data_IF_332315866679
#
_entry.id   IF_332315866679
#
_cell.length_a   1.000
_cell.length_b   1.000
_cell.length_c   1.000
_cell.angle_alpha   90.00
_cell.angle_beta   90.00
_cell.angle_gamma   90.00
#
_symmetry.space_group_name_H-M   'P 1'
#
loop_
_entity.id
_entity.type
_entity.pdbx_description
1 polymer ?
#
# COMPACT_ATOMS: atom_id res chain seq x y z
N UNK A 1 -0.89 14.88 13.84
CA UNK A 1 -0.63 15.39 12.80
C UNK A 1 0.14 16.87 13.35
N UNK A 2 -0.40 17.30 14.58
CA UNK A 2 0.48 18.37 15.32
C UNK A 2 1.88 18.01 15.35
N UNK A 3 2.00 16.83 15.61
CA UNK A 3 3.25 16.56 16.13
C UNK A 3 4.56 16.24 14.84
N UNK A 4 4.09 16.13 14.08
CA UNK A 4 4.28 16.05 12.86
C UNK A 4 4.21 17.62 12.18
N UNK A 5 3.44 17.77 12.44
CA UNK A 5 3.74 19.76 11.37
C UNK A 5 4.53 20.25 11.99
N UNK A 6 5.03 20.41 13.90
CA UNK A 6 5.59 21.08 14.64
C UNK A 6 7.27 20.57 13.90
N UNK A 7 7.45 19.18 14.14
CA UNK A 7 8.60 18.63 13.70
C UNK A 7 9.04 18.99 12.33
N UNK A 8 8.09 18.80 11.42
CA UNK A 8 8.66 19.47 9.67
C UNK A 8 8.83 20.61 9.81
N UNK A 9 8.34 21.62 10.37
CA UNK A 9 8.28 22.85 10.37
C UNK A 9 9.60 23.47 11.07
N UNK A 10 9.99 22.85 12.06
CA UNK A 10 11.61 22.31 12.35
C UNK A 10 12.94 22.52 11.80
N UNK A 11 12.41 20.92 10.95
CA UNK A 11 13.38 20.53 10.16
C UNK A 11 13.74 21.39 9.33
N UNK A 12 12.59 21.76 8.03
CA UNK A 12 12.38 23.07 7.06
C UNK A 12 13.42 24.27 8.00
N UNK A 13 12.90 24.75 8.95
CA UNK A 13 13.59 25.71 9.43
C UNK A 13 15.24 26.05 9.79
N UNK A 14 15.49 24.66 10.17
CA UNK A 14 17.08 24.52 10.42
C UNK A 14 17.77 23.71 9.10
N UNK A 15 17.03 23.71 8.38
CA UNK A 15 17.70 23.33 7.11
C UNK A 15 18.00 24.39 6.33
N UNK A 16 17.01 25.54 6.00
CA UNK A 16 16.98 26.71 5.52
C UNK A 16 18.08 27.54 6.39
N UNK A 17 18.00 27.98 7.54
CA UNK A 17 19.10 28.28 8.17
C UNK A 17 20.78 28.04 7.95
N UNK A 18 21.01 26.35 7.70
CA UNK A 18 22.21 25.74 7.20
C UNK A 18 22.15 26.22 5.69
N UNK A 19 21.48 26.79 4.42
CA UNK A 19 21.38 26.44 3.08
C UNK A 19 21.48 25.34 2.70
N UNK A 20 20.71 24.16 3.39
CA UNK A 20 20.62 22.96 2.92
C UNK A 20 19.28 22.66 2.52
N UNK A 21 19.04 21.61 1.48
CA UNK A 21 18.02 21.50 1.19
C UNK A 21 17.63 19.94 2.30
N UNK A 22 16.04 19.93 2.22
CA UNK A 22 15.51 19.37 3.53
C UNK A 22 15.79 17.44 3.83
N UNK A 23 16.02 16.76 2.88
CA UNK A 23 16.90 15.86 2.20
C UNK A 23 18.17 15.86 3.07
N UNK A 24 19.09 16.58 3.02
CA UNK A 24 20.27 16.71 3.01
C UNK A 24 20.59 16.89 4.77
N UNK A 25 19.77 18.14 5.14
CA UNK A 25 19.93 18.12 6.27
C UNK A 25 19.46 16.73 7.32
N UNK A 26 18.19 15.78 7.01
CA UNK A 26 17.65 14.93 7.55
C UNK A 26 18.61 13.38 7.69
N UNK A 27 18.94 13.53 6.19
CA UNK A 27 19.89 12.25 5.58
C UNK A 27 21.42 12.63 5.90
N UNK A 28 21.85 13.73 6.16
CA UNK A 28 23.36 14.11 5.93
C UNK A 28 24.39 13.54 4.89
N UNK A 29 25.22 13.37 5.04
CA UNK A 29 26.24 13.04 3.99
C UNK A 29 25.88 11.61 3.15
N UNK A 30 24.83 10.63 3.79
CA UNK A 30 24.72 9.38 2.80
C UNK A 30 23.55 9.32 2.36
N UNK A 31 22.75 10.38 2.20
CA UNK A 31 21.61 10.45 1.46
C UNK A 31 21.90 10.54 0.00
N UNK A 32 21.63 9.46 -0.32
CA UNK A 32 22.03 9.92 -2.03
C UNK A 32 21.03 9.03 -3.22
N UNK A 33 20.34 8.01 -1.98
CA UNK A 33 19.10 7.03 -3.10
C UNK A 33 17.64 7.51 -2.51
N UNK A 34 17.18 7.43 -3.74
CA UNK A 34 15.48 7.67 -3.37
C UNK A 34 14.92 5.80 -3.45
N UNK A 35 13.89 6.04 -2.21
CA UNK A 35 13.39 4.49 -2.17
C UNK A 35 12.82 3.68 -3.54
N UNK A 36 12.72 2.71 -3.55
CA UNK A 36 11.37 2.16 -4.16
C UNK A 36 10.04 2.57 -3.73
N UNK A 37 9.65 3.23 -4.62
CA UNK A 37 7.79 3.37 -4.00
C UNK A 37 6.96 3.26 -3.53
N UNK A 38 6.05 2.93 -2.70
CA UNK A 38 5.09 2.49 -2.35
C UNK A 38 3.83 2.78 -2.75
N UNK A 39 3.08 2.17 -2.87
CA UNK A 39 1.86 3.29 -3.68
C UNK A 39 0.78 2.76 -3.69
N UNK A 40 -0.26 2.81 -2.82
CA UNK A 40 -1.71 2.88 -2.20
C UNK A 40 -2.73 2.83 -3.27
N UNK A 41 -3.07 1.45 -4.23
CA UNK A 41 -3.85 1.75 -5.29
C UNK A 41 -5.67 0.85 -4.78
N UNK A 42 -5.65 0.19 -3.80
CA UNK A 42 -6.88 -0.24 -3.25
C UNK A 42 -6.63 0.21 -2.45
N UNK A 43 -8.01 0.94 -1.61
CA UNK A 43 -8.04 1.33 -0.31
C UNK A 43 -8.84 0.28 0.38
N UNK A 44 -9.19 0.34 1.63
CA UNK A 44 -10.00 -0.64 2.74
C UNK A 44 -10.12 -0.25 3.92
N UNK A 45 -10.92 -0.61 5.06
CA UNK A 45 -10.87 -0.57 6.35
C UNK A 45 -11.11 1.34 6.59
N UNK A 46 -10.57 1.94 7.49
CA UNK A 46 -11.03 3.43 7.75
C UNK A 46 -10.44 4.18 6.40
N UNK A 47 -10.08 3.62 5.48
CA UNK A 47 -9.63 4.97 4.21
C UNK A 47 -10.91 4.84 3.64
N UNK A 48 -12.03 3.54 3.32
CA UNK A 48 -12.60 3.81 2.35
C UNK A 48 -14.39 3.07 2.40
N UNK A 49 -14.81 3.43 2.34
CA UNK A 49 -16.64 3.45 2.72
C UNK A 49 -17.16 1.37 1.90
N UNK A 50 -16.02 0.61 1.77
CA UNK A 50 -16.33 -0.26 1.41
C UNK A 50 -16.42 -1.34 2.81
N UNK A 51 -16.16 -3.11 1.89
CA UNK A 51 -16.53 -4.05 3.07
C UNK A 51 -14.80 -4.21 3.30
N UNK A 52 -13.86 -4.13 3.02
CA UNK A 52 -12.39 -4.50 2.96
C UNK A 52 -11.86 -4.28 4.26
N UNK A 53 -11.47 -4.78 5.31
CA UNK A 53 -10.94 -5.06 6.28
C UNK A 53 -9.72 -4.69 6.52
N UNK A 54 -8.82 -4.78 5.85
CA UNK A 54 -7.17 -4.14 5.43
C UNK A 54 -7.03 -2.80 4.55
N UNK A 55 -6.46 -2.27 5.06
CA UNK A 55 -6.54 -0.64 5.07
C UNK A 55 -6.12 -0.17 3.91
N UNK A 56 -4.84 -0.85 3.28
CA UNK A 56 -4.30 -0.28 1.88
C UNK A 56 -3.57 -1.75 1.53
N UNK A 57 -3.97 -1.71 0.35
CA UNK A 57 -3.04 -2.44 -0.15
C UNK A 57 -2.40 -1.75 -1.90
N UNK A 58 -0.99 -1.96 -1.64
CA UNK A 58 0.07 -1.48 -2.28
C UNK A 58 0.94 -2.01 -3.48
N UNK A 59 1.34 -1.57 -4.24
CA UNK A 59 2.56 -1.86 -5.31
C UNK A 59 3.80 -1.06 -5.40
N UNK A 60 5.10 -2.43 -5.52
CA UNK A 60 6.56 -1.82 -5.33
C UNK A 60 6.63 -1.75 -6.29
N UNK A 61 7.49 -0.80 -7.84
CA UNK A 61 7.56 -1.67 -8.24
C UNK A 61 10.05 -1.96 -7.97
N UNK A 62 9.76 -3.07 -8.04
CA UNK A 62 11.19 -3.16 -7.20
C UNK A 62 11.99 -3.78 -8.94
N UNK A 63 11.58 -4.05 -9.93
CA UNK A 63 11.88 -4.35 -10.91
C UNK A 63 12.73 -3.00 -11.93
N UNK A 64 12.23 -1.95 -11.35
CA UNK A 64 12.57 -0.63 -11.99
C UNK A 64 14.32 -0.25 -11.48
N UNK A 65 14.78 0.30 -12.74
CA UNK A 65 16.45 0.60 -12.56
C UNK A 65 16.34 2.34 -12.17
N UNK A 66 15.22 2.87 -12.12
CA UNK A 66 15.60 4.16 -11.34
C UNK A 66 13.88 4.65 -10.86
N UNK A 67 13.90 5.61 -10.07
CA UNK A 67 12.42 6.46 -9.42
C UNK A 67 11.58 6.88 -10.21
N UNK A 68 12.01 7.25 -11.43
CA UNK A 68 11.32 7.58 -13.03
C UNK A 68 10.74 6.29 -13.25
N UNK A 69 11.66 5.76 -13.61
CA UNK A 69 10.74 4.30 -14.19
C UNK A 69 9.87 3.77 -12.95
N UNK A 70 10.01 3.58 -11.90
CA UNK A 70 9.24 3.11 -10.91
C UNK A 70 7.62 3.58 -10.82
N UNK A 71 8.02 4.89 -10.60
CA UNK A 71 6.40 6.08 -11.24
C UNK A 71 6.01 5.68 -11.85
N UNK A 72 6.14 5.50 -13.56
CA UNK A 72 6.10 5.23 -14.78
C UNK A 72 4.98 3.98 -14.44
N UNK A 73 5.91 2.48 -14.02
CA UNK A 73 5.37 1.43 -13.83
C UNK A 73 4.24 1.58 -12.78
N UNK A 74 3.85 2.05 -12.03
CA UNK A 74 2.90 1.92 -10.57
C UNK A 74 1.77 2.75 -11.37
N UNK A 75 1.69 4.11 -12.07
CA UNK A 75 0.88 4.88 -13.20
C UNK A 75 0.42 3.67 -14.01
N UNK A 76 0.87 3.26 -14.41
CA UNK A 76 0.55 1.95 -15.66
C UNK A 76 -0.69 0.92 -14.89
N UNK A 77 0.52 0.28 -13.72
CA UNK A 77 -0.94 -0.41 -13.58
C UNK A 77 -1.57 -0.21 -11.86
N UNK A 78 -2.01 1.38 -11.88
CA UNK A 78 -2.96 2.08 -11.43
C UNK A 78 -4.38 2.37 -12.77
N UNK A 79 -3.56 1.97 -13.43
CA UNK A 79 -4.86 2.85 -15.24
C UNK A 79 -5.07 1.30 -15.24
N UNK A 80 -4.39 0.29 -15.55
CA UNK A 80 -4.86 -1.51 -15.72
C UNK A 80 -5.95 -1.81 -14.87
N UNK A 81 -5.41 -1.61 -13.29
CA UNK A 81 -6.31 -1.98 -12.44
C UNK A 81 -7.34 -1.04 -12.46
N UNK A 82 -7.43 -0.11 -12.91
CA UNK A 82 -8.98 1.06 -13.15
C UNK A 82 -9.91 0.26 -14.41
N UNK A 83 -9.43 -0.87 -15.47
CA UNK A 83 -9.76 -0.86 -16.42
C UNK A 83 -10.05 -2.68 -16.17
N UNK A 84 -9.76 -3.54 -15.07
CA UNK A 84 -9.78 -4.53 -14.53
C UNK A 84 -11.38 -4.47 -13.65
N UNK A 85 -11.32 -3.57 -12.77
CA UNK A 85 -12.55 -3.11 -11.92
C UNK A 85 -13.65 -2.99 -12.78
N UNK A 86 -13.20 -1.57 -13.95
CA UNK A 86 -14.69 -1.69 -14.99
C UNK A 86 -15.22 -2.75 -15.72
N UNK A 87 -14.41 -3.62 -16.00
CA UNK A 87 -14.32 -5.20 -16.99
C UNK A 87 -15.08 -6.08 -15.52
N UNK A 88 -15.07 -5.99 -14.44
CA UNK A 88 -15.71 -6.97 -13.53
C UNK A 88 -16.67 -6.01 -12.78
N UNK A 89 -17.51 -4.94 -13.51
CA UNK A 89 -18.48 -4.24 -12.54
C UNK A 89 -18.36 -3.44 -11.41
N UNK A 90 -17.45 -3.23 -11.57
CA UNK A 90 -16.79 -2.69 -10.05
C UNK A 90 -16.86 -1.13 -9.77
N UNK A 91 -17.04 -0.64 -8.97
CA UNK A 91 -16.65 0.78 -8.10
C UNK A 91 -15.11 1.28 -8.85
N UNK A 92 -15.44 2.39 -9.37
CA UNK A 92 -13.93 3.45 -9.76
C UNK A 92 -13.55 4.37 -8.59
N UNK A 93 -14.85 4.61 -7.73
CA UNK A 93 -14.44 5.80 -7.02
C UNK A 93 -12.85 5.39 -6.11
N UNK A 94 -12.40 6.72 -5.45
CA UNK A 94 -11.44 6.41 -4.82
C UNK A 94 -11.61 6.55 -3.05
N UNK A 95 -10.74 6.03 -2.39
CA UNK A 95 -10.87 6.47 -1.25
C UNK A 95 -10.11 7.45 -0.62
N UNK A 96 -9.76 7.72 0.40
CA UNK A 96 -9.29 9.23 1.22
C UNK A 96 -7.52 9.01 0.57
N UNK A 97 -6.92 7.83 0.05
CA UNK A 97 -5.59 7.70 0.17
C UNK A 97 -5.24 8.08 -1.75
N UNK A 98 -6.57 7.92 -2.34
CA UNK A 98 -6.12 7.53 -3.23
C UNK A 98 -6.72 6.54 -4.19
N UNK A 99 -6.55 5.30 -3.72
CA UNK A 99 -6.77 4.35 -4.08
C UNK A 99 -8.12 3.88 -4.52
N UNK A 100 -8.46 2.42 -5.74
CA UNK A 100 -10.15 2.43 -5.78
C UNK A 100 -10.35 2.05 -4.66
N UNK A 101 -11.94 2.28 -4.38
CA UNK A 101 -12.28 1.56 -3.04
C UNK A 101 -13.64 0.42 -3.54
N UNK A 102 -13.32 -0.83 -4.18
CA UNK A 102 -14.75 -1.58 -4.54
C UNK A 102 -14.99 -2.17 -3.29
N UNK A 103 -16.23 -2.37 -3.01
CA UNK A 103 -16.85 -3.49 -2.27
C UNK A 103 -16.07 -4.51 -3.18
N UNK A 104 -15.63 -5.51 -2.24
CA UNK A 104 -15.16 -7.09 -2.72
C UNK A 104 -15.66 -8.17 -1.68
N UNK A 105 -15.81 -9.06 -2.50
CA UNK A 105 -15.71 -10.85 -1.60
C UNK A 105 -14.88 -10.71 -0.19
N UNK A 106 -13.66 -10.42 -0.36
CA UNK A 106 -12.43 -10.49 0.68
C UNK A 106 -11.67 -9.87 0.49
N UNK A 107 -10.46 -9.98 1.31
CA UNK A 107 -9.32 -9.14 1.61
C UNK A 107 -8.03 -9.61 0.20
N UNK A 108 -9.01 -11.03 0.11
CA UNK A 108 -7.72 -11.60 -0.89
C UNK A 108 -7.99 -10.92 -2.48
N UNK A 109 -9.50 -10.63 -2.49
CA UNK A 109 -10.20 -10.29 -3.92
C UNK A 109 -9.15 -9.21 -4.15
N UNK A 110 -8.73 -8.64 -3.12
CA UNK A 110 -8.16 -7.06 -3.48
C UNK A 110 -6.25 -7.78 -4.22
N UNK A 111 -5.69 -8.78 -3.66
CA UNK A 111 -4.44 -8.98 -3.90
C UNK A 111 -4.48 -9.93 -5.90
N UNK A 112 -6.17 -10.63 -5.44
CA UNK A 112 -6.33 -11.06 -7.21
C UNK A 112 -6.03 -9.72 -7.72
N UNK A 113 -7.29 -8.81 -7.99
CA UNK A 113 -7.45 -7.66 -8.72
C UNK A 113 -5.87 -6.99 -8.99
N UNK A 114 -4.90 -6.64 -8.13
CA UNK A 114 -3.70 -6.54 -8.23
C UNK A 114 -2.47 -7.37 -9.17
N UNK A 115 -2.64 -8.31 -8.52
CA UNK A 115 -2.29 -9.12 -9.77
C UNK A 115 -2.73 -9.58 -11.08
N UNK A 116 -3.69 -9.12 -11.11
CA UNK A 116 -4.12 -9.56 -13.23
C UNK A 116 -3.67 -7.97 -13.61
N UNK A 117 -4.05 -6.56 -12.97
CA UNK A 117 -3.64 -5.76 -13.17
C UNK A 117 -2.41 -5.22 -13.45
N UNK A 118 -1.44 -6.15 -12.70
CA UNK A 118 0.07 -5.73 -13.05
C UNK A 118 0.19 -6.98 -14.65
N UNK A 119 -0.17 -8.02 -14.56
CA UNK A 119 0.26 -8.91 -15.37
C UNK A 119 -0.79 -8.05 -16.80
N UNK A 120 -1.86 -7.92 -16.68
CA UNK A 120 -2.19 -7.10 -17.72
C UNK A 120 -1.46 -6.00 -18.31
N UNK A 121 -0.66 -4.92 -17.56
CA UNK A 121 0.77 -4.21 -18.35
C UNK A 121 1.95 -5.26 -18.66
N UNK A 122 1.79 -6.08 -18.71
CA UNK A 122 2.73 -7.31 -19.23
C UNK A 122 4.06 -7.32 -18.17
N UNK A 123 3.96 -6.36 -17.29
CA UNK A 123 4.95 -6.99 -16.45
C UNK A 123 4.90 -8.58 -15.45
N UNK A 124 5.49 -8.71 -14.94
CA UNK A 124 5.85 -9.93 -14.20
C UNK A 124 5.35 -9.72 -12.62
N UNK A 125 4.29 -10.11 -11.89
CA UNK A 125 3.71 -10.06 -9.95
C UNK A 125 5.47 -10.83 -9.82
N UNK A 126 5.67 -10.22 -8.73
CA UNK A 126 6.48 -11.11 -7.56
C UNK A 126 7.99 -10.56 -8.13
N UNK A 127 8.17 -10.34 -9.44
CA UNK A 127 9.85 -9.83 -10.27
C UNK A 127 9.54 -8.34 -10.31
N UNK A 128 8.99 -7.87 -11.50
CA UNK A 128 8.82 -6.55 -11.72
C UNK A 128 8.19 -5.45 -10.56
N UNK A 129 6.45 -5.95 -10.49
CA UNK A 129 5.82 -5.62 -9.06
C UNK A 129 5.85 -6.51 -7.81
N UNK A 130 5.95 -6.32 -7.32
CA UNK A 130 5.57 -6.53 -5.62
C UNK A 130 4.59 -5.94 -4.93
N UNK A 131 3.83 -6.80 -4.23
CA UNK A 131 2.63 -6.03 -3.46
C UNK A 131 3.12 -6.05 -2.36
N UNK A 132 2.33 -5.13 -1.43
CA UNK A 132 2.62 -4.78 0.11
C UNK A 132 1.28 -4.31 0.97
N UNK A 133 1.07 -4.85 1.63
CA UNK A 133 -0.45 -4.43 3.05
C UNK A 133 -0.03 -3.44 4.13
N UNK A 134 -0.70 -2.41 4.35
CA UNK A 134 -1.07 -1.88 5.54
C UNK A 134 -2.05 -2.05 5.98
N UNK A 135 -2.06 -3.43 7.93
CA UNK A 135 -3.07 -4.37 7.89
C UNK A 135 -4.24 -3.02 8.79
N UNK A 136 -3.46 -2.02 9.42
CA UNK A 136 -3.94 -1.02 10.41
C UNK A 136 -5.14 -1.88 11.13
N UNK A 137 -4.18 -3.39 12.28
CA UNK A 137 -4.61 -4.16 12.41
C UNK A 137 -5.64 -4.01 13.72
N UNK A 138 -5.37 -2.22 14.45
CA UNK A 138 -6.05 -1.39 15.67
C UNK A 138 -7.53 -1.74 15.20
N UNK A 139 -8.31 -1.18 14.06
CA UNK A 139 -9.25 -0.62 13.60
C UNK A 139 -10.14 -1.87 13.59
N UNK A 140 -9.85 -2.60 13.59
CA UNK A 140 -10.46 -4.51 13.40
C UNK A 140 -10.07 -4.96 14.69
N UNK A 141 -9.90 -4.77 15.77
CA UNK A 141 -9.53 -5.49 16.90
C UNK A 141 -10.38 -4.91 17.94
N UNK A 142 -11.15 -6.18 18.22
CA UNK A 142 -12.24 -5.51 19.50
C UNK A 142 -12.41 -7.21 20.05
N UNK A 143 -13.16 -6.98 21.26
CA UNK A 143 -13.10 -8.11 22.45
C UNK A 143 -12.23 -9.27 22.11
N UNK A 144 -10.67 -8.38 22.02
CA UNK A 144 -9.82 -9.35 22.11
C UNK A 144 -9.34 -10.34 21.27
N UNK A 145 -9.99 -10.38 20.37
CA UNK A 145 -9.83 -10.89 18.42
C UNK A 145 -10.27 -9.76 17.19
N UNK A 146 -9.08 -10.34 16.39
CA UNK A 146 -9.17 -9.31 15.05
C UNK A 146 -10.06 -9.89 14.20
N UNK A 147 -11.12 -9.15 13.84
CA UNK A 147 -12.33 -9.06 12.94
C UNK A 147 -11.92 -9.01 11.30
N UNK A 148 -11.17 -10.42 10.79
CA UNK A 148 -11.34 -9.98 9.15
C UNK A 148 -11.65 -11.31 8.49
N UNK A 149 -12.52 -10.79 7.65
CA UNK A 149 -13.41 -11.38 6.16
C UNK A 149 -14.14 -12.32 7.21
N UNK A 150 -15.01 -11.74 8.11
CA UNK A 150 -16.19 -11.81 8.48
C UNK A 150 -16.02 -12.80 9.76
N UNK A 151 -14.57 -13.27 10.10
CA UNK A 151 -13.85 -14.15 10.99
C UNK A 151 -13.21 -13.53 12.13
N UNK A 152 -13.65 -14.11 13.15
CA UNK A 152 -13.10 -13.33 14.71
C UNK A 152 -11.62 -14.37 14.96
N UNK A 153 -10.40 -14.18 14.77
CA UNK A 153 -8.97 -14.44 15.29
C UNK A 153 -8.78 -14.61 16.02
N UNK A 154 -7.92 -15.14 17.01
CA UNK A 154 -6.30 -14.64 18.03
C UNK A 154 -5.53 -13.96 16.88
N UNK A 155 -4.54 -13.97 17.68
CA UNK A 155 -3.07 -13.33 17.51
C UNK A 155 -2.52 -14.35 16.44
N UNK A 156 -2.68 -15.59 16.87
CA UNK A 156 -1.60 -16.92 16.08
C UNK A 156 -2.47 -17.49 14.84
N UNK A 157 -4.00 -17.18 14.45
CA UNK A 157 -5.01 -17.46 13.51
C UNK A 157 -4.06 -16.33 12.86
N UNK A 158 -4.58 -15.15 13.27
CA UNK A 158 -4.16 -13.76 12.05
C UNK A 158 -2.93 -14.27 11.79
N UNK A 159 -1.43 -14.19 12.45
CA UNK A 159 -0.44 -14.63 11.76
C UNK A 159 -0.32 -15.67 10.75
N UNK A 160 -1.30 -16.81 11.26
CA UNK A 160 -1.41 -18.30 9.76
C UNK A 160 -2.04 -17.38 8.38
N UNK A 161 -2.73 -16.37 9.12
CA UNK A 161 -3.95 -15.76 7.89
C UNK A 161 -2.87 -15.26 7.01
N UNK A 162 -1.74 -14.03 7.37
CA UNK A 162 -1.19 -13.22 6.69
C UNK A 162 -0.40 -14.38 6.08
N UNK A 163 0.14 -15.32 6.78
CA UNK A 163 1.84 -16.46 5.75
C UNK A 163 0.63 -17.11 4.71
N UNK A 164 -0.47 -17.57 5.50
CA UNK A 164 -0.99 -18.28 3.78
C UNK A 164 -1.64 -17.19 3.11
N UNK A 165 -1.37 -16.09 3.00
CA UNK A 165 -1.54 -14.67 1.51
C UNK A 165 0.07 -14.53 1.44
N UNK A 166 0.85 -14.59 1.96
CA UNK A 166 2.12 -14.63 1.45
C UNK A 166 2.70 -15.65 0.64
N UNK A 167 2.18 -17.17 0.96
CA UNK A 167 2.40 -18.07 0.33
C UNK A 167 2.05 -18.16 -1.13
N UNK A 168 0.95 -17.20 -1.34
CA UNK A 168 0.15 -17.23 -2.83
C UNK A 168 0.47 -16.16 -3.47
N UNK A 169 0.33 -14.53 -2.77
CA UNK A 169 0.72 -14.07 -3.39
C UNK A 169 2.40 -13.14 -3.02
N UNK A 170 2.81 -12.84 -4.39
CA UNK A 170 3.79 -11.85 -4.36
C UNK A 170 4.24 -10.62 -3.41
N UNK A 171 3.63 -10.73 -1.70
CA UNK A 171 3.85 -9.62 -1.02
C UNK A 171 5.34 -9.50 -0.27
N UNK A 172 5.71 -8.70 -0.04
CA UNK A 172 6.83 -8.23 0.21
C UNK A 172 7.10 -7.15 1.86
N UNK A 173 5.98 -6.75 1.83
CA UNK A 173 6.07 -6.05 3.31
C UNK A 173 4.12 -5.92 3.86
N UNK A 174 3.73 -6.44 4.95
CA UNK A 174 2.88 -6.09 5.77
C UNK A 174 3.39 -5.25 7.18
N UNK A 175 2.71 -4.22 7.08
CA UNK A 175 2.86 -3.21 8.18
C UNK A 175 1.44 -3.32 9.31
N UNK A 176 1.82 -2.44 10.41
CA UNK A 176 0.34 -2.68 11.44
C UNK A 176 -0.36 -4.01 11.50
N UNK A 177 0.69 -5.09 11.15
CA UNK A 177 -0.19 -6.45 11.14
C UNK A 177 -0.20 -7.07 12.58
#
# INVERSE_FOLDING_TARGET
NAILAVSGANAHAAAAAHELPLWRWLGGVQARSLPVPMMNIVNGGEHADNNVDLQEFMIMPMGATSFPEGLRMGVEVFHALKSVCKKRGLSTAVGDEGGFAPHLESNETALELLVEAVADTGMQPGKDIKLAIDSASAEFYRDGKYHVDGKALSSDERSGYYQGLCERYPIFSIEDS
#
